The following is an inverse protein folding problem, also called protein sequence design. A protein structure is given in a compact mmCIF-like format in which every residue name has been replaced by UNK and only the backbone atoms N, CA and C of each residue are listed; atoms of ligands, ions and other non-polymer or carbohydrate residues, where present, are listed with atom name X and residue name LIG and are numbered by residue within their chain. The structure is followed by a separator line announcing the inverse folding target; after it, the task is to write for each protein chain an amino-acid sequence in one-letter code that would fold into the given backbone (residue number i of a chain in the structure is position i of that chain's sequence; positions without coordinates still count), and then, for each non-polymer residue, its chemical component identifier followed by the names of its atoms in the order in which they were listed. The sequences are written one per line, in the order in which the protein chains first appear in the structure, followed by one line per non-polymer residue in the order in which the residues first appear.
data_IF_251770285451
#
_entry.id   IF_251770285451
#
_cell.length_a   1.000
_cell.length_b   1.000
_cell.length_c   1.000
_cell.angle_alpha   90.00
_cell.angle_beta   90.00
_cell.angle_gamma   90.00
#
_symmetry.space_group_name_H-M   'P 1'
#
loop_
_entity.id
_entity.type
_entity.pdbx_description
1 polymer ?
#
# COMPACT_ATOMS: atom_id res chain seq x y z
N UNK A 1 -38.75 72.72 -17.98
CA UNK A 1 -37.66 72.41 -18.80
C UNK A 1 -36.82 71.47 -17.95
N UNK A 2 -37.05 70.16 -18.29
CA UNK A 2 -35.96 69.15 -17.78
C UNK A 2 -34.71 69.08 -17.95
N UNK A 3 -33.92 68.49 -17.37
CA UNK A 3 -33.16 66.96 -17.38
C UNK A 3 -32.20 66.79 -16.14
N UNK A 4 -32.73 65.82 -14.88
CA UNK A 4 -32.07 65.08 -14.75
C UNK A 4 -31.21 63.58 -15.50
N UNK A 5 -30.08 63.89 -15.87
CA UNK A 5 -29.35 62.42 -16.13
C UNK A 5 -29.24 61.47 -15.06
N UNK A 6 -30.33 60.80 -15.37
CA UNK A 6 -30.35 59.43 -14.93
C UNK A 6 -29.06 58.45 -15.18
N UNK A 7 -28.36 57.80 -14.84
CA UNK A 7 -27.28 57.31 -14.48
C UNK A 7 -27.56 55.91 -15.86
N UNK A 8 -26.32 55.68 -16.72
CA UNK A 8 -26.96 54.49 -17.83
C UNK A 8 -26.93 52.99 -16.91
N UNK A 9 -28.08 52.13 -17.47
CA UNK A 9 -28.06 50.78 -16.88
C UNK A 9 -27.27 49.62 -17.79
N UNK A 10 -26.02 49.05 -16.84
CA UNK A 10 -25.18 48.22 -17.02
C UNK A 10 -26.15 47.13 -18.05
N UNK A 11 -27.04 47.00 -18.60
CA UNK A 11 -28.26 45.81 -18.81
C UNK A 11 -27.70 45.34 -20.54
N UNK A 12 -26.82 45.34 -21.45
CA UNK A 12 -26.61 44.81 -22.23
C UNK A 12 -25.21 44.32 -22.56
N UNK A 13 -24.60 43.26 -21.53
CA UNK A 13 -24.26 42.14 -21.45
C UNK A 13 -24.88 41.24 -21.16
N UNK A 14 -25.75 41.36 -20.32
CA UNK A 14 -26.73 40.72 -19.28
C UNK A 14 -27.42 39.69 -20.35
N UNK A 15 -27.83 40.29 -22.19
CA UNK A 15 -28.75 39.66 -22.90
C UNK A 15 -28.31 39.05 -23.57
N UNK A 16 -27.06 38.63 -23.94
CA UNK A 16 -26.61 37.70 -24.83
C UNK A 16 -25.85 36.19 -24.58
N UNK A 17 -26.21 35.93 -23.31
CA UNK A 17 -26.13 34.60 -23.01
C UNK A 17 -27.22 33.54 -22.35
N UNK A 18 -27.60 32.18 -22.72
CA UNK A 18 -28.91 32.05 -22.55
C UNK A 18 -28.50 31.00 -21.19
N UNK A 19 -29.62 31.72 -20.30
CA UNK A 19 -29.42 31.15 -18.55
C UNK A 19 -29.20 31.88 -17.44
N UNK A 20 -29.63 32.93 -17.39
CA UNK A 20 -28.92 33.89 -16.65
C UNK A 20 -29.67 33.28 -14.78
N UNK A 21 -30.67 33.29 -14.85
CA UNK A 21 -30.52 32.38 -13.69
C UNK A 21 -30.58 30.67 -12.93
N UNK A 22 -30.33 30.37 -13.91
CA UNK A 22 -29.41 28.78 -13.92
C UNK A 22 -28.09 28.97 -13.52
N UNK A 23 -27.56 30.45 -13.74
CA UNK A 23 -25.90 30.46 -13.39
C UNK A 23 -26.01 31.27 -12.35
N UNK A 24 -27.30 31.85 -11.52
CA UNK A 24 -27.48 32.66 -9.94
C UNK A 24 -27.63 31.23 -9.07
N UNK A 25 -28.02 29.87 -9.70
CA UNK A 25 -28.71 29.39 -8.13
C UNK A 25 -27.12 28.35 -8.60
N UNK A 26 -26.66 27.82 -9.60
CA UNK A 26 -25.46 27.40 -9.61
C UNK A 26 -24.38 27.73 -8.74
N UNK A 27 -23.99 29.48 -9.18
CA UNK A 27 -23.08 30.16 -7.71
C UNK A 27 -23.43 29.98 -6.52
N UNK A 28 -24.75 30.21 -6.08
CA UNK A 28 -25.26 30.04 -4.67
C UNK A 28 -25.30 28.71 -4.05
N UNK A 29 -25.14 27.82 -5.50
CA UNK A 29 -25.08 26.53 -5.19
C UNK A 29 -23.14 26.27 -4.49
N UNK A 30 -22.41 27.03 -5.41
CA UNK A 30 -21.07 26.47 -5.60
C UNK A 30 -20.66 27.05 -4.09
N UNK A 31 -21.28 28.35 -3.45
CA UNK A 31 -21.31 29.30 -2.21
C UNK A 31 -21.79 28.65 -0.87
N UNK A 32 -22.52 27.53 -0.87
CA UNK A 32 -23.34 26.89 -0.17
C UNK A 32 -22.32 25.67 0.32
N UNK A 33 -21.84 25.21 0.02
CA UNK A 33 -20.92 23.92 0.07
C UNK A 33 -19.61 23.71 -0.22
N UNK A 34 -18.68 22.72 0.23
CA UNK A 34 -17.43 23.04 -0.31
C UNK A 34 -16.71 22.67 -1.29
N UNK A 35 -17.28 23.08 -2.17
CA UNK A 35 -17.32 22.61 -3.78
C UNK A 35 -15.92 22.70 -4.22
N UNK A 36 -15.23 23.18 -4.25
CA UNK A 36 -13.60 23.30 -4.59
C UNK A 36 -12.83 21.98 -3.92
N UNK A 37 -13.04 22.12 -2.92
CA UNK A 37 -12.81 20.69 -2.01
C UNK A 37 -12.76 19.87 -2.45
N UNK A 38 -14.04 19.34 -2.50
CA UNK A 38 -15.15 18.11 -3.28
C UNK A 38 -14.64 18.10 -4.43
N UNK A 39 -14.68 18.98 -5.23
CA UNK A 39 -13.80 18.84 -6.91
C UNK A 39 -12.60 18.43 -6.67
N UNK A 40 -12.07 18.74 -6.55
CA UNK A 40 -10.56 18.66 -6.24
C UNK A 40 -9.95 17.64 -5.41
N UNK A 41 -10.78 16.60 -4.55
CA UNK A 41 -10.26 15.46 -3.99
C UNK A 41 -10.85 14.05 -5.39
N UNK A 42 -12.11 14.35 -5.53
CA UNK A 42 -12.89 13.78 -7.01
C UNK A 42 -11.89 13.79 -8.32
N UNK A 43 -11.38 14.78 -8.70
CA UNK A 43 -10.21 14.43 -9.55
C UNK A 43 -9.06 14.15 -9.03
N UNK A 44 -8.39 13.94 -8.47
CA UNK A 44 -7.52 13.10 -7.60
C UNK A 44 -7.97 11.99 -7.29
N UNK A 45 -9.14 11.34 -7.18
CA UNK A 45 -9.69 10.14 -7.15
C UNK A 45 -9.65 9.46 -8.40
N UNK A 46 -9.93 10.07 -9.63
CA UNK A 46 -10.17 10.23 -10.68
C UNK A 46 -8.59 10.03 -11.30
N UNK A 47 -7.69 10.56 -11.04
CA UNK A 47 -6.62 10.40 -11.63
C UNK A 47 -5.51 9.18 -11.32
N UNK A 48 -5.94 8.77 -10.20
CA UNK A 48 -5.79 7.59 -9.62
C UNK A 48 -6.60 6.37 -10.18
N UNK A 49 -7.94 6.58 -10.72
CA UNK A 49 -8.34 5.48 -11.54
C UNK A 49 -8.15 5.63 -13.16
N UNK A 50 -7.32 6.36 -13.76
CA UNK A 50 -7.00 6.74 -14.78
C UNK A 50 -5.66 5.50 -15.18
N UNK A 51 -5.04 5.70 -14.90
CA UNK A 51 -3.28 4.67 -15.33
C UNK A 51 -3.90 2.89 -15.13
N UNK A 52 -4.24 2.46 -13.68
CA UNK A 52 -4.93 1.14 -13.74
C UNK A 52 -5.37 0.61 -15.06
N UNK A 53 -6.53 2.05 -15.46
CA UNK A 53 -7.37 1.71 -17.11
C UNK A 53 -6.55 1.74 -18.07
N UNK A 54 -5.53 1.53 -17.99
CA UNK A 54 -4.32 1.87 -18.97
C UNK A 54 -3.84 0.58 -19.47
N UNK A 55 -3.64 -0.30 -20.20
CA UNK A 55 -3.76 -1.54 -21.25
C UNK A 55 -3.58 -2.55 -19.90
N UNK A 56 -4.29 -3.89 -19.72
CA UNK A 56 -3.47 -4.81 -19.16
C UNK A 56 -2.04 -5.13 -18.53
N UNK A 57 -1.52 -4.82 -19.40
CA UNK A 57 -0.05 -5.13 -19.15
C UNK A 57 0.47 -3.86 -18.28
N UNK A 58 -0.10 -3.02 -17.92
CA UNK A 58 0.69 -1.97 -16.55
C UNK A 58 -0.35 -2.35 -15.66
N UNK A 59 -1.36 -2.81 -15.60
CA UNK A 59 -2.32 -3.40 -14.03
C UNK A 59 -1.65 -4.64 -13.42
N UNK A 60 -1.34 -5.55 -14.60
CA UNK A 60 -0.40 -7.09 -13.89
C UNK A 60 1.26 -6.90 -13.91
N UNK A 61 2.03 -5.70 -14.03
CA UNK A 61 2.80 -5.02 -14.10
C UNK A 61 2.93 -3.81 -12.58
N UNK A 62 1.76 -3.44 -12.08
CA UNK A 62 1.64 -2.62 -10.52
C UNK A 62 1.25 -3.82 -9.63
N UNK A 63 0.62 -4.90 -9.97
CA UNK A 63 0.40 -5.87 -8.60
C UNK A 63 -0.78 -5.53 -7.60
N UNK A 64 -0.44 -5.48 -6.63
CA UNK A 64 -1.00 -5.17 -5.52
C UNK A 64 -1.09 -4.23 -5.07
N UNK A 65 -0.55 -2.77 -5.75
CA UNK A 65 0.01 -1.88 -5.84
C UNK A 65 -1.07 -1.05 -6.44
N UNK A 66 -1.32 -1.27 -7.94
CA UNK A 66 -2.73 -1.17 -8.76
C UNK A 66 -4.13 -1.41 -7.97
N UNK A 67 -4.42 -2.61 -7.40
CA UNK A 67 -5.56 -2.59 -6.52
C UNK A 67 -5.86 -1.92 -5.43
N UNK A 68 -4.86 -1.49 -4.75
CA UNK A 68 -4.75 -0.47 -3.71
C UNK A 68 -5.07 0.50 -4.28
N UNK A 69 -4.43 1.24 -5.48
CA UNK A 69 -4.92 2.43 -5.81
C UNK A 69 -6.20 2.92 -6.53
N UNK A 70 -6.78 1.25 -7.25
CA UNK A 70 -7.89 1.63 -7.62
C UNK A 70 -9.09 1.95 -6.52
N UNK A 71 -8.76 0.96 -5.35
CA UNK A 71 -9.75 1.23 -4.08
C UNK A 71 -9.46 2.29 -3.60
N UNK A 72 -8.33 3.01 -3.36
CA UNK A 72 -8.03 4.39 -2.86
C UNK A 72 -8.82 5.27 -3.75
N UNK A 73 -8.47 5.16 -5.13
CA UNK A 73 -9.19 6.09 -5.95
C UNK A 73 -11.03 6.00 -6.29
N UNK A 74 -11.27 5.04 -6.27
CA UNK A 74 -13.05 4.81 -5.74
C UNK A 74 -13.15 5.50 -4.51
N UNK A 75 -12.78 5.53 -3.26
CA UNK A 75 -12.83 5.96 -1.71
C UNK A 75 -12.90 7.55 -2.16
N UNK A 76 -11.63 7.92 -2.92
CA UNK A 76 -11.48 9.65 -2.92
C UNK A 76 -12.57 10.03 -3.89
N UNK A 77 -13.60 9.31 -4.49
CA UNK A 77 -14.10 9.77 -5.73
C UNK A 77 -15.65 10.09 -5.07
N UNK A 78 -15.78 8.66 -4.37
CA UNK A 78 -16.73 9.11 -2.87
C UNK A 78 -17.05 10.02 -2.38
N UNK A 79 -15.79 10.49 -1.81
CA UNK A 79 -15.24 11.32 -0.37
C UNK A 79 -15.60 12.35 -0.87
N UNK A 80 -15.51 12.83 -2.63
CA UNK A 80 -15.78 14.23 -3.24
C UNK A 80 -17.04 14.32 -3.10
N UNK A 81 -17.90 13.36 -3.75
CA UNK A 81 -19.60 13.52 -3.83
C UNK A 81 -19.75 13.87 -2.41
N UNK A 82 -19.72 12.70 -1.55
CA UNK A 82 -19.98 12.79 0.19
C UNK A 82 -19.80 14.48 0.18
N UNK A 83 -18.76 15.41 0.14
CA UNK A 83 -18.70 17.01 0.41
C UNK A 83 -19.33 17.65 0.00
N UNK A 84 -20.10 17.22 -1.52
CA UNK A 84 -21.08 18.02 -2.02
C UNK A 84 -22.46 17.52 -1.71
N UNK A 85 -22.77 16.24 -1.19
CA UNK A 85 -24.14 16.28 -0.76
C UNK A 85 -24.40 16.55 0.44
N UNK A 86 -23.37 16.12 1.29
CA UNK A 86 -23.20 16.15 2.93
C UNK A 86 -21.87 16.97 3.46
N UNK A 87 -22.92 18.65 3.31
CA UNK A 87 -21.80 19.35 4.13
C UNK A 87 -21.70 19.20 5.54
N UNK A 88 -22.63 19.00 6.18
CA UNK A 88 -22.57 18.56 7.72
C UNK A 88 -21.52 17.73 8.12
N UNK A 89 -21.43 16.86 7.25
CA UNK A 89 -20.49 16.02 7.43
C UNK A 89 -18.55 15.92 6.84
N UNK A 90 -18.61 17.58 6.72
CA UNK A 90 -17.28 17.74 6.10
C UNK A 90 -15.88 17.22 6.50
N UNK A 91 -15.87 17.47 8.17
CA UNK A 91 -14.75 17.71 8.80
C UNK A 91 -14.34 16.37 8.78
N UNK A 92 -15.29 15.34 9.15
CA UNK A 92 -14.95 13.86 8.83
C UNK A 92 -14.84 13.22 7.48
N UNK A 93 -15.09 13.71 6.66
CA UNK A 93 -15.23 13.06 5.18
C UNK A 93 -13.39 13.48 4.80
N UNK A 94 -13.23 14.88 5.29
CA UNK A 94 -12.33 15.61 4.56
C UNK A 94 -10.78 14.77 5.63
N UNK A 95 -11.01 14.44 6.79
CA UNK A 95 -9.97 13.60 7.66
C UNK A 95 -9.85 12.81 6.73
N UNK A 96 -11.19 11.49 6.63
CA UNK A 96 -10.67 10.14 5.53
C UNK A 96 -10.20 10.22 4.16
N UNK A 97 -10.18 11.97 3.63
CA UNK A 97 -10.05 12.10 2.07
C UNK A 97 -8.50 12.16 2.52
N UNK A 98 -8.26 12.88 3.62
CA UNK A 98 -6.55 13.35 3.29
C UNK A 98 -5.81 11.96 3.48
N UNK A 99 -5.96 11.70 4.97
CA UNK A 99 -5.76 9.96 4.69
C UNK A 99 -5.04 9.05 3.98
N UNK A 100 -6.53 8.94 3.06
CA UNK A 100 -6.81 8.25 1.75
C UNK A 100 -5.62 8.63 0.71
N UNK A 101 -5.49 9.84 0.91
CA UNK A 101 -4.94 10.50 0.01
C UNK A 101 -3.50 10.45 0.24
N UNK A 102 -2.82 10.74 1.24
CA UNK A 102 -1.64 10.38 1.99
C UNK A 102 -1.30 9.10 1.62
N UNK A 103 -2.17 8.22 1.81
CA UNK A 103 -1.88 6.62 2.31
C UNK A 103 -1.24 6.31 0.54
N UNK A 104 -2.25 6.64 0.00
CA UNK A 104 -2.21 6.73 -1.57
C UNK A 104 -0.85 6.52 -2.33
N UNK A 105 0.22 7.45 -1.49
CA UNK A 105 1.85 7.72 -1.95
C UNK A 105 2.24 6.13 -1.76
N UNK A 106 2.05 5.89 -0.39
CA UNK A 106 2.97 4.73 0.58
C UNK A 106 2.51 2.99 -0.27
N UNK A 107 0.92 3.46 -0.55
CA UNK A 107 0.49 1.85 -0.87
C UNK A 107 0.82 2.05 -2.51
N UNK A 108 1.14 2.82 -3.34
CA UNK A 108 1.79 2.72 -4.94
C UNK A 108 3.16 2.55 -5.08
N UNK A 109 4.01 2.47 -4.02
CA UNK A 109 5.49 2.22 -4.60
C UNK A 109 5.92 3.72 -5.05
N UNK A 110 5.75 4.80 -4.70
CA UNK A 110 6.60 5.75 -5.37
C UNK A 110 6.03 5.96 -6.72
N UNK A 111 5.13 5.12 -7.02
CA UNK A 111 4.99 5.03 -8.62
C UNK A 111 3.62 5.71 -9.01
N UNK A 112 3.51 6.79 -9.74
CA UNK A 112 3.11 6.96 -10.77
C UNK A 112 1.60 8.14 -10.07
N UNK A 113 1.14 8.40 -8.98
CA UNK A 113 -0.35 9.49 -8.58
C UNK A 113 0.53 10.61 -7.64
N UNK A 114 1.79 11.28 -7.88
CA UNK A 114 1.72 12.16 -6.82
C UNK A 114 1.12 13.09 -7.22
N UNK A 115 -0.08 13.94 -8.61
CA UNK A 115 -0.39 15.38 -8.82
C UNK A 115 -2.23 14.47 -7.67
N UNK A 116 -2.35 13.00 -8.18
CA UNK A 116 -3.67 13.09 -7.84
C UNK A 116 -3.41 12.90 -6.34
N UNK A 117 -2.67 12.52 -5.68
CA UNK A 117 -2.07 12.31 -4.04
C UNK A 117 -2.67 14.05 -3.64
N UNK A 118 -1.84 15.23 -4.57
CA UNK A 118 -1.44 16.69 -4.13
C UNK A 118 -2.84 17.16 -3.91
N UNK A 119 -3.71 16.67 -5.16
CA UNK A 119 -4.95 17.20 -5.47
C UNK A 119 -5.78 16.38 -4.18
N UNK A 120 -5.77 15.10 -3.65
CA UNK A 120 -6.62 14.83 -2.87
C UNK A 120 -6.21 15.76 -1.23
N UNK A 121 -5.20 16.05 -1.46
CA UNK A 121 -4.37 16.48 -0.52
C UNK A 121 -5.16 17.97 0.15
N UNK A 122 -4.65 18.74 -1.58
CA UNK A 122 -5.53 19.94 -1.50
C UNK A 122 -6.71 20.18 -1.36
N UNK A 123 -7.28 19.40 -1.67
CA UNK A 123 -9.12 19.49 -1.69
C UNK A 123 -9.30 19.06 -0.26
N UNK A 124 -8.84 18.33 0.03
CA UNK A 124 -9.00 17.36 1.43
C UNK A 124 -8.70 18.90 2.34
N UNK A 125 -7.76 19.56 2.75
CA UNK A 125 -7.56 20.88 2.95
C UNK A 125 -8.44 21.86 3.02
N UNK A 126 -8.95 22.43 1.51
CA UNK A 126 -9.93 23.19 1.30
C UNK A 126 -11.31 22.72 2.31
N UNK A 127 -11.77 21.25 1.95
CA UNK A 127 -12.83 21.19 2.24
C UNK A 127 -13.42 20.95 3.86
N UNK A 128 -11.94 20.64 4.54
CA UNK A 128 -12.16 21.13 6.28
C UNK A 128 -12.46 22.45 6.40
N UNK A 129 -11.41 23.42 6.00
CA UNK A 129 -11.53 24.61 6.29
C UNK A 129 -12.66 26.02 5.76
N UNK A 130 -13.64 25.14 4.96
CA UNK A 130 -14.63 25.23 4.50
C UNK A 130 -15.68 25.79 5.55
N UNK A 131 -15.74 26.95 5.78
CA UNK A 131 -17.16 27.37 6.43
C UNK A 131 -18.18 28.06 5.97
N UNK A 132 -19.96 27.86 6.63
CA UNK A 132 -20.91 28.68 5.58
C UNK A 132 -20.57 29.81 6.14
N UNK A 133 -20.85 31.12 5.12
CA UNK A 133 -20.86 32.18 5.39
C UNK A 133 -22.21 32.79 6.10
N UNK A 134 -21.99 33.25 7.66
CA UNK A 134 -22.90 33.72 7.98
C UNK A 134 -24.31 34.66 7.01
N UNK A 135 -25.49 34.32 7.06
CA UNK A 135 -26.58 35.53 6.26
C UNK A 135 -25.89 36.47 6.48
N UNK A 136 -26.60 37.51 5.48
CA UNK A 136 -26.76 38.58 6.31
C UNK A 136 -27.48 38.82 7.07
N UNK A 137 -27.27 39.96 8.47
CA UNK A 137 -28.29 39.66 9.87
C UNK A 137 -29.20 40.00 9.25
N UNK A 138 -30.67 39.01 9.33
CA UNK A 138 -32.13 39.82 9.69
C UNK A 138 -32.08 40.48 10.72
N UNK A 139 -31.86 41.60 10.29
CA UNK A 139 -32.63 42.76 11.23
C UNK A 139 -31.04 43.52 12.07
N UNK A 140 -30.80 44.61 11.26
CA UNK A 140 -30.19 45.38 12.36
C UNK A 140 -31.34 46.42 12.59
N UNK A 141 -32.23 45.81 13.79
CA UNK A 141 -33.16 46.45 14.96
C UNK A 141 -33.41 45.42 15.69
N UNK A 142 -32.57 46.15 17.09
CA UNK A 142 -33.40 44.99 18.23
C UNK A 142 -32.54 45.00 18.89
N UNK A 143 -32.05 45.35 19.53
CA UNK A 143 -30.94 45.06 20.78
C UNK A 143 -31.95 43.98 21.55
N UNK A 144 -31.13 42.71 21.72
CA UNK A 144 -31.47 41.67 22.60
C UNK A 144 -30.37 40.86 23.23
N UNK A 145 -30.48 40.47 24.26
CA UNK A 145 -29.37 39.63 25.29
C UNK A 145 -28.51 38.54 24.50
N UNK A 146 -27.45 38.70 24.64
CA UNK A 146 -26.29 37.87 23.98
C UNK A 146 -26.69 36.30 24.85
N UNK A 147 -27.78 35.45 24.43
CA UNK A 147 -27.59 34.18 24.91
C UNK A 147 -26.61 33.15 24.43
N UNK A 148 -25.43 33.10 25.34
CA UNK A 148 -24.51 32.00 24.48
C UNK A 148 -25.72 30.76 24.89
N UNK A 149 -25.29 29.90 23.92
CA UNK A 149 -25.89 28.70 24.08
C UNK A 149 -24.91 27.81 24.01
N UNK A 150 -25.15 26.81 25.39
CA UNK A 150 -23.65 25.77 25.57
C UNK A 150 -24.23 24.63 24.80
N UNK A 151 -23.46 25.09 23.54
CA UNK A 151 -23.56 23.38 22.88
C UNK A 151 -22.38 22.40 23.64
N UNK A 152 -23.80 21.37 24.07
CA UNK A 152 -23.02 20.58 24.86
C UNK A 152 -23.25 19.51 23.85
N UNK A 153 -22.63 18.55 22.76
CA UNK A 153 -22.84 17.97 21.90
C UNK A 153 -21.49 16.66 22.13
N UNK A 154 -21.48 15.82 23.39
CA UNK A 154 -20.97 14.55 23.01
C UNK A 154 -19.58 14.29 22.91
N UNK A 155 -18.49 14.78 23.73
CA UNK A 155 -17.35 13.93 23.87
C UNK A 155 -17.66 12.32 24.51
N UNK A 156 -18.12 11.75 22.67
CA UNK A 156 -17.47 10.25 23.20
C UNK A 156 -16.22 9.76 23.02
N UNK A 157 -15.37 8.91 24.23
CA UNK A 157 -13.82 8.63 23.68
C UNK A 157 -14.07 7.53 22.91
N UNK A 158 -13.36 8.06 21.33
CA UNK A 158 -13.25 6.67 20.54
C UNK A 158 -11.54 7.15 20.34
N UNK A 159 -10.82 6.98 21.37
CA UNK A 159 -9.53 6.89 22.32
C UNK A 159 -9.19 5.63 22.36
N UNK A 160 -8.83 4.71 21.40
CA UNK A 160 -8.50 3.25 21.31
C UNK A 160 -7.65 3.10 19.83
N UNK A 161 -8.34 3.30 18.56
CA UNK A 161 -7.61 3.04 17.25
C UNK A 161 -6.58 4.35 17.24
N UNK A 162 -6.40 5.39 17.83
CA UNK A 162 -5.20 6.12 17.20
C UNK A 162 -3.64 5.77 17.52
N UNK A 163 -3.89 4.66 18.88
CA UNK A 163 -2.79 4.24 19.74
C UNK A 163 -2.38 3.29 18.55
N UNK A 164 -3.22 2.58 18.61
CA UNK A 164 -3.25 1.23 17.64
C UNK A 164 -2.40 1.63 16.35
N UNK A 165 -3.15 2.63 15.68
CA UNK A 165 -1.69 3.09 14.60
C UNK A 165 -0.66 3.81 14.33
N UNK A 166 -0.80 4.68 15.41
CA UNK A 166 0.60 5.42 16.03
C UNK A 166 1.39 4.15 16.55
N UNK A 167 0.79 2.80 17.49
CA UNK A 167 1.89 1.85 17.09
C UNK A 167 2.29 0.87 15.75
N UNK A 168 1.75 1.40 14.97
CA UNK A 168 1.96 0.76 13.20
C UNK A 168 2.97 1.30 13.17
N UNK A 169 2.64 3.10 13.31
CA UNK A 169 3.54 4.05 12.84
C UNK A 169 4.87 4.45 13.23
N UNK A 170 5.13 3.93 14.42
CA UNK A 170 6.20 3.98 15.20
C UNK A 170 6.83 2.38 15.37
N UNK A 171 6.26 1.93 14.93
CA UNK A 171 6.95 0.58 14.27
C UNK A 171 6.98 0.50 12.56
N UNK A 172 8.58 1.65 12.37
CA UNK A 172 9.19 1.80 11.23
C UNK A 172 9.45 0.32 11.21
N UNK A 173 9.93 -0.04 9.91
CA UNK A 173 10.58 -1.14 9.25
C UNK A 173 11.98 -1.50 10.88
N UNK A 174 11.71 -2.75 11.19
CA UNK A 174 11.83 -2.88 12.39
C UNK A 174 13.84 -2.63 11.80
N UNK A 175 13.71 -1.92 13.40
CA UNK A 175 15.72 -1.50 13.10
C UNK A 175 16.67 -2.57 13.11
N UNK A 176 17.54 -2.78 11.98
CA UNK A 176 18.01 -3.47 11.57
C UNK A 176 18.74 -4.22 12.74
N UNK A 177 18.00 -4.76 13.21
CA UNK A 177 18.37 -5.91 14.65
C UNK A 177 19.74 -6.01 15.09
N UNK A 178 20.15 -5.41 15.49
CA UNK A 178 21.66 -5.74 15.76
C UNK A 178 21.79 -7.40 15.70
N UNK A 179 22.43 -8.34 14.95
CA UNK A 179 22.14 -9.31 14.37
C UNK A 179 22.54 -9.59 16.63
N UNK A 180 22.01 -10.66 16.79
CA UNK A 180 22.96 -11.43 18.22
C UNK A 180 24.48 -11.65 18.12
N UNK A 181 25.13 -11.55 18.86
CA UNK A 181 26.59 -12.41 18.55
C UNK A 181 26.43 -13.63 18.53
N UNK A 182 26.44 -14.54 17.81
CA UNK A 182 26.05 -15.69 17.67
C UNK A 182 25.26 -15.99 16.73
N UNK A 183 25.16 -15.42 15.41
CA UNK A 183 24.14 -15.49 14.46
C UNK A 183 25.35 -17.20 13.33
N UNK A 184 24.53 -18.11 13.04
CA UNK A 184 24.73 -18.79 12.50
C UNK A 184 25.99 -18.94 11.12
N UNK A 185 26.91 -18.74 11.25
CA UNK A 185 28.06 -18.37 9.98
C UNK A 185 27.62 -19.12 8.78
N UNK A 186 27.15 -18.78 7.28
CA UNK A 186 27.06 -19.35 6.22
C UNK A 186 28.07 -20.36 5.76
N UNK A 187 27.96 -21.31 5.01
CA UNK A 187 28.86 -21.85 4.58
C UNK A 187 29.58 -21.24 3.35
N UNK A 188 30.78 -21.34 3.19
CA UNK A 188 31.79 -20.56 2.27
C UNK A 188 31.04 -20.96 0.90
N UNK A 189 31.01 -22.11 0.36
CA UNK A 189 30.09 -22.03 -0.88
C UNK A 189 28.79 -22.74 -0.47
N UNK A 190 27.83 -21.87 -1.27
CA UNK A 190 26.18 -22.13 -0.43
C UNK A 190 25.66 -23.57 -1.58
N UNK A 191 25.51 -24.52 -0.52
CA UNK A 191 24.60 -26.04 -1.01
C UNK A 191 23.81 -25.52 -2.20
N UNK A 192 24.04 -26.26 -2.88
CA UNK A 192 22.63 -26.24 -4.41
C UNK A 192 21.78 -27.36 -3.76
N UNK A 193 19.98 -26.80 -3.75
CA UNK A 193 19.23 -27.98 -3.38
C UNK A 193 18.41 -28.07 -4.31
N UNK A 194 17.44 -29.26 -4.79
CA UNK A 194 16.79 -29.67 -5.87
C UNK A 194 16.02 -30.21 -5.29
N UNK A 195 14.37 -29.97 -5.59
CA UNK A 195 13.73 -30.60 -5.28
C UNK A 195 12.15 -30.58 -6.44
N UNK A 196 11.66 -31.80 -6.38
CA UNK A 196 10.65 -31.91 -7.39
C UNK A 196 9.14 -31.62 -7.03
N UNK A 197 9.17 -31.05 -5.84
CA UNK A 197 7.85 -30.44 -5.44
C UNK A 197 9.03 -29.50 -4.06
N UNK A 198 8.32 -28.28 -3.82
CA UNK A 198 8.08 -27.42 -2.64
C UNK A 198 6.56 -26.94 -2.50
N UNK A 199 6.08 -26.98 -1.69
CA UNK A 199 4.67 -26.89 -0.71
C UNK A 199 5.35 -26.41 0.45
N UNK A 200 5.20 -24.66 0.37
CA UNK A 200 5.14 -23.82 1.89
C UNK A 200 3.99 -23.33 2.37
N UNK A 201 3.70 -23.32 3.93
CA UNK A 201 2.95 -23.16 4.42
C UNK A 201 3.05 -21.68 5.16
N UNK A 202 1.80 -21.03 4.86
CA UNK A 202 2.06 -19.45 5.18
C UNK A 202 3.20 -18.56 4.88
N UNK A 203 3.97 -18.96 3.46
CA UNK A 203 5.33 -18.40 2.88
C UNK A 203 4.99 -17.07 2.54
N UNK A 204 5.69 -16.07 3.26
CA UNK A 204 6.13 -14.73 3.23
C UNK A 204 7.66 -14.34 3.02
N UNK A 205 7.48 -13.53 2.03
CA UNK A 205 8.63 -13.18 1.67
C UNK A 205 9.38 -11.95 2.52
N UNK A 206 10.25 -12.58 3.52
CA UNK A 206 10.67 -11.24 4.56
C UNK A 206 11.93 -10.26 4.16
N UNK A 207 12.39 -10.31 2.96
CA UNK A 207 13.08 -9.52 2.55
C UNK A 207 14.38 -9.67 1.83
N UNK A 208 15.14 -8.96 2.01
CA UNK A 208 16.64 -9.01 1.60
C UNK A 208 18.16 -8.45 3.12
N UNK A 209 18.44 -9.92 3.32
CA UNK A 209 19.23 -9.86 4.48
C UNK A 209 20.76 -10.08 4.19
N UNK A 210 22.40 -9.44 4.87
CA UNK A 210 23.36 -9.92 4.47
C UNK A 210 23.72 -10.95 5.66
N UNK A 211 23.97 -12.22 5.12
CA UNK A 211 24.64 -13.19 6.33
C UNK A 211 25.85 -13.39 6.11
N UNK A 212 27.18 -12.83 6.91
CA UNK A 212 27.82 -13.65 7.53
C UNK A 212 28.59 -15.06 6.68
N UNK A 213 30.07 -15.11 5.61
CA UNK A 213 30.14 -16.13 5.44
C UNK A 213 31.92 -15.72 5.65
N UNK A 214 33.00 -17.13 5.71
CA UNK A 214 34.07 -16.67 5.99
C UNK A 214 34.95 -16.02 4.76
N UNK A 215 34.18 -16.05 3.55
CA UNK A 215 35.19 -15.15 2.48
C UNK A 215 34.65 -13.16 2.30
N UNK A 216 33.69 -13.04 3.67
CA UNK A 216 32.86 -11.81 3.38
C UNK A 216 31.14 -12.38 3.22
N UNK A 217 30.35 -10.31 3.64
CA UNK A 217 29.20 -10.83 3.90
C UNK A 217 28.49 -11.25 2.85
N UNK A 218 27.36 -12.08 2.54
CA UNK A 218 26.86 -12.98 1.22
C UNK A 218 24.91 -11.92 1.42
N UNK A 219 24.74 -10.99 0.18
CA UNK A 219 23.52 -10.71 0.20
C UNK A 219 22.42 -11.89 -0.27
N UNK A 220 21.62 -12.30 0.65
CA UNK A 220 20.87 -13.14 0.55
C UNK A 220 19.03 -12.77 0.33
N UNK A 221 18.13 -14.16 0.12
CA UNK A 221 17.22 -13.54 -0.29
C UNK A 221 16.53 -14.28 0.99
N UNK A 222 15.35 -13.60 2.26
CA UNK A 222 15.23 -14.52 3.07
C UNK A 222 13.65 -15.19 3.01
N UNK A 223 13.43 -15.72 2.99
CA UNK A 223 11.79 -16.53 2.67
C UNK A 223 11.76 -17.34 4.12
N UNK A 224 10.44 -16.75 5.20
CA UNK A 224 9.79 -17.11 6.14
C UNK A 224 8.91 -17.90 6.11
N UNK A 225 8.47 -19.28 6.44
CA UNK A 225 7.22 -19.69 6.66
C UNK A 225 6.90 -20.92 7.72
N UNK A 226 5.84 -21.41 7.97
CA UNK A 226 5.99 -22.02 9.42
C UNK A 226 5.78 -23.63 9.15
N UNK A 227 5.76 -24.08 7.71
CA UNK A 227 6.16 -24.97 7.28
C UNK A 227 6.76 -25.33 5.81
N UNK A 228 7.57 -25.88 5.26
CA UNK A 228 7.56 -26.83 4.19
C UNK A 228 8.08 -28.49 3.97
N UNK A 229 6.94 -28.58 2.33
CA UNK A 229 7.25 -30.07 2.49
C UNK A 229 8.12 -30.25 1.24
N UNK A 230 9.18 -30.89 1.36
CA UNK A 230 9.75 -31.12 0.06
C UNK A 230 9.65 -32.75 -0.86
N UNK A 231 9.45 -32.70 -2.10
CA UNK A 231 9.81 -34.27 -2.05
C UNK A 231 10.82 -34.32 -3.57
N UNK A 232 11.77 -35.37 -3.38
CA UNK A 232 13.14 -35.93 -4.10
C UNK A 232 14.34 -35.12 -3.48
N UNK A 233 13.79 -34.62 -2.32
CA UNK A 233 15.23 -33.79 -2.28
C UNK A 233 16.90 -34.05 -2.34
N UNK A 234 17.54 -33.17 -2.97
CA UNK A 234 19.02 -33.57 -3.42
C UNK A 234 19.66 -32.33 -3.03
N UNK A 235 20.60 -32.05 -1.95
CA UNK A 235 21.58 -31.07 -1.41
C UNK A 235 22.87 -31.33 -2.45
N UNK A 236 23.84 -31.10 -2.83
CA UNK A 236 25.00 -30.58 -3.46
C UNK A 236 25.67 -29.83 -2.55
N UNK A 237 26.81 -30.19 -2.21
CA UNK A 237 27.45 -29.00 -1.61
C UNK A 237 29.39 -29.17 -2.27
N UNK A 238 30.07 -28.62 -2.03
CA UNK A 238 31.81 -28.30 -2.03
C UNK A 238 32.15 -27.90 -1.23
N UNK A 239 32.95 -28.52 -0.30
CA UNK A 239 34.25 -28.09 0.43
C UNK A 239 35.50 -28.24 -0.15
N UNK A 240 36.31 -27.57 -0.65
CA UNK A 240 37.68 -27.70 -1.23
C UNK A 240 37.67 -28.54 -2.63
N UNK A 241 38.11 -29.98 -2.16
CA UNK A 241 38.49 -30.19 -3.50
C UNK A 241 37.40 -31.55 -3.56
N UNK A 242 36.47 -31.86 -2.34
CA UNK A 242 35.63 -32.86 -2.92
C UNK A 242 34.48 -31.97 -3.02
N UNK A 243 33.39 -33.02 -3.17
CA UNK A 243 31.76 -32.91 -3.82
C UNK A 243 30.97 -33.90 -2.58
N UNK A 244 29.88 -33.34 -1.90
CA UNK A 244 28.97 -33.93 -1.02
C UNK A 244 27.37 -33.68 -1.26
N UNK A 245 26.99 -35.50 -1.62
CA UNK A 245 25.31 -35.15 -1.95
C UNK A 245 24.93 -35.44 -0.51
N UNK A 246 23.52 -35.08 -0.28
CA UNK A 246 22.79 -35.86 0.64
C UNK A 246 21.23 -35.92 -0.35
N UNK A 247 20.18 -37.07 -0.09
CA UNK A 247 19.37 -36.63 -0.31
C UNK A 247 18.43 -37.15 0.49
N UNK A 248 17.36 -37.55 0.04
CA UNK A 248 15.86 -37.93 0.64
C UNK A 248 14.51 -38.22 0.17
N UNK A 249 13.70 -39.08 0.17
CA UNK A 249 12.73 -39.14 -0.27
C UNK A 249 11.46 -38.09 -0.02
N UNK A 250 11.63 -37.49 1.16
CA UNK A 250 11.35 -36.44 1.88
C UNK A 250 11.80 -35.17 2.19
N UNK A 251 11.06 -34.46 2.74
CA UNK A 251 11.83 -33.47 4.11
C UNK A 251 11.10 -32.49 4.26
N UNK A 252 10.22 -32.84 5.29
CA UNK A 252 9.67 -31.85 6.09
C UNK A 252 10.26 -30.75 6.99
N UNK A 253 9.95 -29.53 7.13
CA UNK A 253 10.22 -28.46 7.90
C UNK A 253 9.04 -28.17 8.91
N UNK A 254 9.45 -27.85 9.71
CA UNK A 254 8.29 -27.27 10.68
C UNK A 254 8.48 -25.90 12.07
N UNK A 255 7.89 -25.18 12.15
CA UNK A 255 8.44 -24.43 13.39
C UNK A 255 8.45 -22.95 12.74
N UNK A 256 9.33 -22.43 12.90
CA UNK A 256 10.24 -20.89 12.61
C UNK A 256 11.28 -21.33 11.48
N UNK A 257 10.38 -21.75 10.01
CA UNK A 257 11.17 -22.23 8.95
C UNK A 257 11.68 -20.52 8.39
N UNK A 258 13.34 -20.38 8.26
CA UNK A 258 13.75 -19.75 7.39
C UNK A 258 14.80 -19.99 6.65
N UNK A 259 14.43 -20.04 5.17
CA UNK A 259 15.57 -19.89 4.36
C UNK A 259 15.98 -19.11 3.84
N UNK A 260 17.64 -18.87 3.83
CA UNK A 260 18.05 -17.60 2.91
C UNK A 260 19.06 -18.03 2.30
N UNK A 261 18.77 -17.79 0.61
CA UNK A 261 19.07 -17.89 -0.28
C UNK A 261 19.59 -17.16 -1.55
N UNK A 262 20.68 -17.48 -2.02
CA UNK A 262 21.60 -16.16 -3.18
C UNK A 262 20.61 -16.20 -3.94
N UNK A 263 19.95 -17.60 -4.77
CA UNK A 263 19.38 -18.04 -5.89
C UNK A 263 18.07 -18.74 -5.95
N UNK A 264 16.62 -18.48 -6.23
CA UNK A 264 15.79 -19.35 -5.69
C UNK A 264 14.75 -19.41 -7.27
N UNK A 265 14.76 -20.96 -8.02
CA UNK A 265 14.28 -21.21 -9.65
C UNK A 265 13.68 -22.15 -9.03
N UNK A 266 12.17 -21.92 -9.59
CA UNK A 266 11.09 -22.82 -9.93
C UNK A 266 9.80 -22.73 -10.76
N UNK A 267 8.80 -23.74 -10.95
CA UNK A 267 7.50 -23.25 -11.70
C UNK A 267 6.39 -23.25 -10.89
N UNK A 268 5.76 -22.25 -10.55
CA UNK A 268 4.52 -21.90 -9.92
C UNK A 268 3.09 -22.44 -10.72
N UNK A 269 2.91 -23.41 -10.28
CA UNK A 269 1.85 -24.63 -10.35
C UNK A 269 2.17 -25.17 -11.88
N UNK A 270 3.57 -25.25 -12.22
CA UNK A 270 4.31 -26.24 -13.63
C UNK A 270 4.02 -24.95 -14.51
N UNK A 271 3.40 -24.22 -14.58
CA UNK A 271 2.76 -23.37 -15.71
C UNK A 271 4.18 -21.99 -16.02
N UNK A 272 4.37 -21.61 -14.28
CA UNK A 272 5.11 -20.19 -14.76
C UNK A 272 6.66 -20.10 -14.12
N UNK A 273 7.32 -20.64 -14.82
CA UNK A 273 8.64 -20.78 -14.14
C UNK A 273 9.57 -19.01 -14.05
N UNK A 274 9.56 -18.72 -12.73
CA UNK A 274 10.70 -17.71 -12.05
C UNK A 274 11.45 -18.08 -11.23
N UNK A 275 12.42 -17.41 -11.83
CA UNK A 275 13.71 -17.34 -10.71
C UNK A 275 13.49 -15.99 -10.08
N UNK A 276 14.15 -15.85 -8.48
CA UNK A 276 14.48 -15.20 -7.39
C UNK A 276 15.58 -14.71 -7.22
N UNK A 277 16.43 -13.59 -6.80
CA UNK A 277 17.67 -13.13 -6.58
C UNK A 277 17.33 -12.20 -5.57
N UNK A 278 18.57 -12.01 -4.61
CA UNK A 278 18.73 -10.63 -4.40
C UNK A 278 18.59 -9.26 -5.02
N UNK A 279 19.28 -9.70 -6.40
CA UNK A 279 20.19 -8.56 -7.35
C UNK A 279 19.56 -8.70 -8.58
N UNK A 280 18.50 -9.29 -9.07
CA UNK A 280 17.77 -9.37 -10.18
C UNK A 280 16.36 -9.80 -9.57
N UNK A 281 15.28 -8.90 -10.51
CA UNK A 281 13.63 -9.10 -10.70
C UNK A 281 12.84 -8.87 -9.22
N UNK A 282 12.58 -7.57 -8.98
CA UNK A 282 11.94 -7.05 -7.84
C UNK A 282 11.19 -8.80 -7.21
N UNK A 283 11.99 -9.43 -5.66
CA UNK A 283 10.87 -10.02 -5.06
C UNK A 283 9.43 -9.82 -5.14
N UNK A 284 8.87 -11.03 -5.39
CA UNK A 284 7.26 -11.26 -5.77
C UNK A 284 6.48 -10.64 -4.27
N UNK A 285 5.92 -9.48 -4.23
CA UNK A 285 5.43 -9.57 -2.96
C UNK A 285 4.64 -10.22 -2.28
N UNK A 286 3.90 -11.14 -2.66
CA UNK A 286 2.87 -12.20 -2.31
C UNK A 286 3.05 -13.32 -3.11
N UNK A 287 3.64 -14.66 -3.04
CA UNK A 287 3.38 -15.74 -3.15
C UNK A 287 1.99 -16.01 -2.60
N UNK A 288 0.55 -16.75 -3.56
CA UNK A 288 -0.26 -17.02 -3.01
C UNK A 288 -0.51 -18.11 -2.02
N UNK A 289 -0.56 -17.91 -0.60
CA UNK A 289 -0.64 -19.24 0.73
C UNK A 289 -0.75 -20.74 0.11
N UNK A 290 -1.12 -20.82 -1.17
CA UNK A 290 -1.44 -22.30 -1.45
C UNK A 290 -0.34 -22.64 -2.61
N UNK A 291 0.10 -21.99 -3.31
CA UNK A 291 0.95 -22.27 -4.42
C UNK A 291 2.32 -23.57 -3.86
N UNK A 292 2.37 -24.68 -4.58
CA UNK A 292 3.23 -25.43 -4.61
C UNK A 292 4.29 -25.27 -5.89
N UNK A 293 5.24 -25.16 -5.59
CA UNK A 293 6.42 -24.78 -6.71
C UNK A 293 6.84 -26.53 -7.38
N UNK A 294 6.87 -26.37 -8.81
CA UNK A 294 7.77 -27.78 -8.99
C UNK A 294 9.01 -27.36 -9.57
N UNK A 295 10.25 -28.35 -10.15
CA UNK A 295 11.23 -28.23 -10.33
C UNK A 295 11.98 -27.16 -9.95
N UNK A 296 12.32 -27.36 -8.44
CA UNK A 296 12.69 -26.51 -7.43
C UNK A 296 14.29 -26.19 -7.81
N UNK A 297 15.07 -25.54 -7.65
CA UNK A 297 16.28 -25.18 -7.82
C UNK A 297 16.70 -24.18 -6.60
N UNK A 298 17.63 -24.21 -5.50
CA UNK A 298 17.73 -23.56 -4.64
C UNK A 298 18.91 -23.40 -4.15
N UNK A 299 19.69 -22.24 -4.45
CA UNK A 299 21.42 -21.91 -3.74
C UNK A 299 21.25 -21.17 -2.07
N UNK A 300 21.27 -21.83 -1.15
CA UNK A 300 20.84 -22.11 0.09
C UNK A 300 22.35 -21.41 1.03
N UNK A 301 22.32 -20.71 1.65
CA UNK A 301 23.28 -19.82 2.08
C UNK A 301 23.16 -20.37 3.61
N UNK A 302 21.92 -20.59 4.14
CA UNK A 302 21.52 -20.72 5.39
C UNK A 302 19.99 -21.56 5.66
N UNK A 303 19.80 -22.27 6.54
CA UNK A 303 18.02 -22.67 6.65
C UNK A 303 18.09 -23.01 8.47
N UNK A 304 17.07 -22.27 8.96
CA UNK A 304 16.59 -23.04 10.18
C UNK A 304 15.31 -23.47 10.17
N UNK A 305 15.09 -23.68 11.21
CA UNK A 305 13.66 -24.36 11.83
C UNK A 305 14.07 -25.14 12.99
N UNK A 306 12.90 -24.93 13.48
CA UNK A 306 12.31 -26.29 14.80
C UNK A 306 12.56 -27.84 15.33
N UNK A 307 12.17 -27.95 13.72
CA UNK A 307 12.05 -29.40 13.58
C UNK A 307 12.56 -29.52 12.16
N UNK A 308 13.52 -30.48 11.80
CA UNK A 308 13.77 -31.42 10.37
C UNK A 308 13.18 -33.03 10.79
N UNK A 309 12.12 -32.81 10.11
CA UNK A 309 11.90 -34.87 9.54
C UNK A 309 12.37 -34.74 8.25
N UNK A 310 12.77 -36.11 8.20
CA UNK A 310 13.50 -36.95 6.74
C UNK A 310 12.56 -38.16 6.17
N UNK A 311 12.77 -38.89 5.64
CA UNK A 311 12.56 -39.91 4.67
C UNK A 311 13.59 -40.44 3.88
N UNK A 312 14.17 -41.78 3.95
CA UNK A 312 15.07 -41.96 3.26
C UNK A 312 16.22 -41.69 2.89
N UNK A 313 16.90 -41.08 3.75
CA UNK A 313 18.27 -40.20 3.86
C UNK A 313 19.24 -41.14 3.27
N UNK A 314 19.89 -40.10 2.31
CA UNK A 314 21.03 -40.92 1.76
C UNK A 314 22.02 -40.01 1.72
N UNK A 315 23.76 -40.42 2.11
CA UNK A 315 24.46 -39.15 2.22
C UNK A 315 25.86 -40.26 0.95
N UNK A 316 25.71 -39.05 -0.21
CA UNK A 316 27.19 -40.00 -0.70
C UNK A 316 28.05 -38.65 -0.95
N UNK A 317 29.88 -39.01 -0.96
CA UNK A 317 30.90 -38.47 -1.18
C UNK A 317 31.71 -38.77 -1.87
N UNK A 318 31.92 -38.00 -2.87
CA UNK A 318 33.08 -38.36 -4.24
C UNK A 318 34.20 -37.07 -4.32
#
# INVERSE_FOLDING_TARGET
MLLGLRSAPHGWLERRLPLPEQRRRLRAWRRTRPFWGGLLVLLGGAELLLVPLSPLTVLVSLGLGGIAAVGIGVALVLAGLFLWFLPQARAYVSLHALLLSVLSFVATNLGGFLVGMLLGVAGSALAFGWTPLPGPPAGADEEGPYVRRPDGGTRTPAAVLPVVLLAALVAGAPPARAEPAGAPVAARTPPTVTTSLFAPQGFALAGVARVRTADGPVKVLVLKMRAASLRDYRLRTRDGAGEYGLAAASLELRGDVTLYLTRFSGCIEGLLCVTFSPDGLPAPPVIPPFVFMTRVTAEQALVTSDVIETDGLRLDAS
#
